data_IF_192321740318
#
_entry.id   IF_192321740318
#
_cell.length_a   1.000
_cell.length_b   1.000
_cell.length_c   1.000
_cell.angle_alpha   90.00
_cell.angle_beta   90.00
_cell.angle_gamma   90.00
#
_symmetry.space_group_name_H-M   'P 1'
#
loop_
_entity.id
_entity.type
_entity.pdbx_description
1 polymer ?
#
# COMPACT_ATOMS: atom_id res chain seq x y z
N UNK A 1 -7.53 -27.16 7.80
CA UNK A 1 -8.19 -26.31 8.19
C UNK A 1 -7.51 -24.80 8.90
N UNK A 2 -6.81 -24.86 9.55
CA UNK A 2 -5.86 -23.76 10.18
C UNK A 2 -5.20 -23.22 9.37
N UNK A 3 -4.54 -23.81 8.17
CA UNK A 3 -3.70 -22.72 7.19
C UNK A 3 -4.75 -21.58 6.52
N UNK A 4 -5.69 -22.20 6.29
CA UNK A 4 -6.71 -21.34 5.33
C UNK A 4 -7.37 -20.09 6.41
N UNK A 5 -7.19 -20.55 7.35
CA UNK A 5 -7.93 -18.90 8.69
C UNK A 5 -6.69 -18.06 8.45
N UNK A 6 -5.68 -18.67 8.92
CA UNK A 6 -4.17 -17.56 8.79
C UNK A 6 -3.95 -16.73 7.05
N UNK A 7 -4.32 -17.50 6.25
CA UNK A 7 -4.40 -16.99 4.97
C UNK A 7 -5.89 -15.65 4.41
N UNK A 8 -6.90 -16.04 5.65
CA UNK A 8 -7.70 -15.21 5.65
C UNK A 8 -7.28 -14.06 6.48
N UNK A 9 -6.49 -14.30 7.13
CA UNK A 9 -6.57 -13.48 8.30
C UNK A 9 -5.71 -12.28 8.15
N UNK A 10 -4.66 -12.62 7.49
CA UNK A 10 -3.45 -12.21 6.59
C UNK A 10 -3.88 -10.86 5.57
N UNK A 11 -4.90 -11.47 4.71
CA UNK A 11 -5.54 -11.23 3.44
C UNK A 11 -6.52 -9.62 3.80
N UNK A 12 -7.26 -10.05 5.44
CA UNK A 12 -7.99 -9.19 6.13
C UNK A 12 -7.28 -7.42 6.28
N UNK A 13 -6.29 -8.03 7.00
CA UNK A 13 -5.06 -7.34 7.75
C UNK A 13 -4.66 -5.95 6.54
N UNK A 14 -3.95 -6.87 5.38
CA UNK A 14 -3.86 -6.30 4.23
C UNK A 14 -4.75 -5.48 3.76
N UNK A 15 -5.90 -6.15 3.53
CA UNK A 15 -7.20 -4.98 3.13
C UNK A 15 -7.37 -3.76 3.97
N UNK A 16 -7.32 -4.30 5.28
CA UNK A 16 -7.17 -2.70 5.82
C UNK A 16 -6.57 -1.95 5.94
N UNK A 17 -5.06 -2.11 6.19
CA UNK A 17 -3.91 -1.39 5.80
C UNK A 17 -3.98 -0.33 4.43
N UNK A 18 -4.49 -1.46 3.67
CA UNK A 18 -4.79 -0.28 2.20
C UNK A 18 -6.01 0.29 2.55
N UNK A 19 -7.62 0.19 3.25
CA UNK A 19 -8.17 1.14 2.93
C UNK A 19 -7.22 2.41 4.07
N UNK A 20 -6.84 2.51 4.94
CA UNK A 20 -6.25 3.78 5.37
C UNK A 20 -5.13 4.24 4.41
N UNK A 21 -4.76 3.99 3.20
CA UNK A 21 -4.47 4.84 2.22
C UNK A 21 -4.91 6.15 1.50
N UNK A 22 -4.42 6.94 1.94
CA UNK A 22 -4.83 7.99 0.88
C UNK A 22 -5.23 7.44 -0.74
N UNK A 23 -6.79 7.73 -1.54
CA UNK A 23 -6.78 7.28 -2.62
C UNK A 23 -6.09 7.22 -4.08
N UNK A 24 -5.33 8.42 -3.99
CA UNK A 24 -4.08 8.52 -4.69
C UNK A 24 -2.99 7.88 -4.77
N UNK A 25 -2.72 7.01 -3.36
CA UNK A 25 -1.64 6.57 -3.15
C UNK A 25 -2.10 4.79 -3.50
N UNK A 26 -3.64 4.44 -2.90
CA UNK A 26 -4.11 2.91 -3.13
C UNK A 26 -4.27 2.99 -4.64
N UNK A 27 -5.32 4.08 -5.65
CA UNK A 27 -4.73 3.71 -7.02
C UNK A 27 -3.21 3.47 -7.53
N UNK A 28 -2.44 4.53 -7.35
CA UNK A 28 -1.27 3.89 -7.78
C UNK A 28 -0.85 2.50 -7.52
N UNK A 29 -0.71 2.04 -6.30
CA UNK A 29 -0.46 0.61 -5.85
C UNK A 29 -1.46 -0.49 -6.71
N UNK A 30 -2.71 0.05 -6.81
CA UNK A 30 -3.64 -1.01 -7.33
C UNK A 30 -3.27 -0.93 -8.86
N UNK A 31 -3.05 -0.26 -9.87
CA UNK A 31 -2.78 -0.38 -10.99
C UNK A 31 -1.59 -0.85 -11.48
N UNK A 32 -0.56 -0.67 -9.99
CA UNK A 32 1.09 -1.16 -10.67
C UNK A 32 0.62 -2.64 -10.53
N UNK A 33 0.25 -3.06 -8.96
CA UNK A 33 0.13 -4.58 -7.88
C UNK A 33 -0.51 -5.30 -8.66
N UNK A 34 -2.26 -5.10 -8.44
CA UNK A 34 -3.15 -5.66 -8.98
C UNK A 34 -3.71 -5.98 -10.18
N UNK A 35 -3.37 -4.71 -11.01
CA UNK A 35 -3.13 -4.41 -12.64
C UNK A 35 -1.99 -4.52 -13.80
N UNK A 36 -1.11 -4.98 -12.96
CA UNK A 36 0.49 -5.25 -13.52
C UNK A 36 0.88 -3.83 -14.22
N UNK A 37 -0.06 -2.60 -14.38
CA UNK A 37 0.35 -1.36 -15.19
C UNK A 37 1.95 -1.14 -15.57
N UNK A 38 2.28 -0.45 -15.91
CA UNK A 38 3.48 -0.24 -16.26
C UNK A 38 3.61 1.61 -14.94
N UNK A 39 4.98 1.93 -14.83
CA UNK A 39 4.77 3.13 -13.91
C UNK A 39 4.62 4.32 -14.57
N UNK A 40 4.34 4.48 -15.86
CA UNK A 40 4.31 5.11 -17.12
C UNK A 40 3.06 5.44 -17.22
N UNK A 41 1.86 4.46 -17.41
CA UNK A 41 0.68 4.42 -17.69
C UNK A 41 0.05 4.99 -16.42
N UNK A 42 0.09 4.10 -15.10
CA UNK A 42 -0.17 5.07 -13.78
C UNK A 42 0.04 6.33 -13.84
N UNK A 43 1.07 6.92 -13.91
CA UNK A 43 1.82 8.33 -14.10
C UNK A 43 0.95 9.28 -15.15
N UNK A 44 0.48 8.49 -16.09
CA UNK A 44 -0.56 8.69 -17.03
C UNK A 44 -1.76 9.55 -16.06
N UNK A 45 -2.45 8.39 -16.20
CA UNK A 45 -3.70 7.96 -15.50
C UNK A 45 -3.93 9.05 -14.29
N UNK A 46 -2.87 9.03 -13.07
CA UNK A 46 -2.95 10.01 -12.15
C UNK A 46 -2.79 11.06 -12.15
N UNK A 47 -1.90 11.96 -13.59
CA UNK A 47 -1.59 13.43 -13.69
C UNK A 47 -0.55 13.57 -13.24
N UNK A 48 0.71 12.45 -12.51
CA UNK A 48 1.61 12.72 -11.84
C UNK A 48 2.89 12.82 -12.96
N UNK A 49 4.44 12.42 -12.12
CA UNK A 49 5.19 12.07 -12.36
C UNK A 49 5.82 10.81 -12.31
N UNK A 50 6.68 9.69 -12.99
CA UNK A 50 6.44 8.53 -12.70
C UNK A 50 7.07 7.88 -11.46
N UNK A 51 7.95 9.23 -10.95
CA UNK A 51 9.13 9.05 -9.96
C UNK A 51 7.50 9.44 -8.82
N UNK A 52 6.87 10.00 -8.64
CA UNK A 52 5.87 10.13 -7.62
C UNK A 52 4.59 8.96 -7.60
N UNK A 53 4.40 8.14 -9.03
CA UNK A 53 3.91 7.07 -8.32
C UNK A 53 4.55 6.00 -7.85
N UNK A 54 6.09 5.49 -8.10
CA UNK A 54 6.64 4.46 -8.10
C UNK A 54 6.89 4.80 -6.07
N UNK A 55 7.10 6.32 -6.06
CA UNK A 55 6.68 6.17 -4.21
C UNK A 55 5.45 6.06 -3.47
N UNK A 56 4.57 6.54 -4.48
CA UNK A 56 3.40 5.87 -3.80
C UNK A 56 3.07 4.63 -3.68
N UNK A 57 3.57 3.62 -4.56
CA UNK A 57 3.59 2.28 -4.71
C UNK A 57 4.29 1.36 -3.30
N UNK A 58 5.97 1.90 -3.23
CA UNK A 58 6.44 1.87 -2.47
C UNK A 58 6.37 2.37 -1.03
N UNK A 59 5.59 3.18 -0.76
CA UNK A 59 5.03 3.82 0.51
C UNK A 59 3.94 2.89 0.82
N UNK A 60 3.25 2.59 0.02
CA UNK A 60 2.10 1.65 0.50
C UNK A 60 2.16 0.26 0.22
N UNK A 61 3.24 -0.44 0.23
CA UNK A 61 3.53 -1.85 0.24
C UNK A 61 4.51 -1.80 1.37
N UNK A 62 5.33 -0.78 2.46
CA UNK A 62 6.11 -0.67 3.14
C UNK A 62 5.05 -0.83 4.45
N UNK A 63 3.92 0.39 4.24
CA UNK A 63 2.66 0.24 4.96
C UNK A 63 1.97 -1.00 5.32
N UNK A 64 1.56 -1.96 4.31
CA UNK A 64 0.59 -3.19 4.37
C UNK A 64 2.21 -4.17 5.11
N UNK A 65 3.24 -4.49 5.03
CA UNK A 65 4.39 -4.70 5.63
C UNK A 65 4.31 -4.39 7.18
N UNK A 66 4.11 -3.30 7.69
CA UNK A 66 4.72 -2.71 8.66
C UNK A 66 3.25 -2.89 9.78
N UNK A 67 1.83 -2.78 9.31
CA UNK A 67 0.66 -3.28 9.60
C UNK A 67 0.70 -4.57 9.74
N UNK A 68 1.04 -6.05 8.99
CA UNK A 68 1.18 -7.11 9.11
C UNK A 68 2.50 -7.36 10.49
N UNK A 69 3.63 -6.79 10.43
CA UNK A 69 4.24 -7.24 11.23
C UNK A 69 4.05 -6.36 12.86
N UNK A 70 3.20 -5.30 12.89
CA UNK A 70 2.88 -4.73 13.89
C UNK A 70 1.37 -5.35 14.49
N UNK A 71 0.61 -6.20 13.63
CA UNK A 71 -0.50 -7.18 14.22
C UNK A 71 0.23 -8.40 14.76
N UNK A 72 1.11 -9.08 13.88
CA UNK A 72 2.10 -10.15 14.56
C UNK A 72 2.56 -10.12 15.69
N UNK A 73 2.98 -9.13 16.50
CA UNK A 73 3.20 -8.23 17.63
C UNK A 73 2.45 -7.76 18.78
N UNK A 74 1.06 -8.07 17.56
CA UNK A 74 -0.08 -7.65 18.90
C UNK A 74 0.15 -6.21 18.98
N UNK A 75 0.33 -5.21 18.36
CA UNK A 75 0.53 -3.44 18.35
C UNK A 75 -0.46 -2.93 17.69
N UNK A 76 -0.71 -1.89 17.56
CA UNK A 76 -1.61 -1.21 16.25
C UNK A 76 -0.63 -0.98 15.35
N UNK A 77 -1.76 -0.89 14.27
CA UNK A 77 -0.96 -0.45 12.74
C UNK A 77 -0.63 0.95 12.80
N UNK A 78 1.04 1.05 12.18
CA UNK A 78 1.08 2.49 12.41
C UNK A 78 0.53 3.64 11.19
N UNK A 79 0.19 4.85 11.59
CA UNK A 79 -0.59 5.43 10.63
C UNK A 79 0.22 5.84 9.29
N UNK A 80 -0.55 5.47 8.04
CA UNK A 80 0.24 6.25 7.02
C UNK A 80 0.67 7.27 6.52
N UNK A 81 1.79 7.93 6.42
CA UNK A 81 2.56 8.70 6.29
C UNK A 81 3.41 9.20 5.22
N UNK A 82 2.15 9.17 3.91
CA UNK A 82 2.51 9.10 2.23
C UNK A 82 3.16 10.40 1.92
N UNK A 83 3.94 10.88 1.18
CA UNK A 83 4.31 12.13 0.40
C UNK A 83 4.77 13.41 1.29
N UNK A 84 4.29 13.42 2.42
CA UNK A 84 4.39 15.02 3.25
C UNK A 84 5.97 15.06 3.54
N UNK A 85 6.55 13.96 4.12
CA UNK A 85 8.23 14.36 4.36
C UNK A 85 8.92 14.23 3.64
N UNK A 86 8.90 14.30 2.48
CA UNK A 86 9.93 14.37 1.46
C UNK A 86 10.67 15.69 0.65
N UNK A 87 9.73 16.99 1.13
CA UNK A 87 10.22 18.27 0.90
C UNK A 87 11.12 18.52 1.82
N UNK A 88 12.24 18.51 1.78
CA UNK A 88 13.68 19.02 2.29
C UNK A 88 14.90 18.33 1.67
#
# INVERSE_FOLDING_TARGET
PEAALLTRDTLRRVWAALDDLPARSRAAFEMVRLREETLQTAARALNVSQTLVHFMVRDAERHCAECLDACHRGVACPVFLGGRARRR
#
